data_IF_910657103353
#
_entry.id   IF_910657103353
#
_cell.length_a   1.000
_cell.length_b   1.000
_cell.length_c   1.000
_cell.angle_alpha   90.00
_cell.angle_beta   90.00
_cell.angle_gamma   90.00
#
_symmetry.space_group_name_H-M   'P 1'
#
loop_
_entity.id
_entity.type
_entity.pdbx_description
1 polymer ?
#
# COMPACT_ATOMS: atom_id res chain seq x y z
N UNK A 1 -14.13 -14.03 14.43
CA UNK A 1 -14.01 -13.00 15.27
C UNK A 1 -14.26 -11.92 14.49
N UNK A 2 -14.18 -11.59 13.51
CA UNK A 2 -14.13 -10.40 12.79
C UNK A 2 -13.51 -9.64 12.81
N UNK A 3 -12.13 -9.72 13.09
CA UNK A 3 -10.91 -9.32 13.27
C UNK A 3 -10.55 -9.40 12.03
N UNK A 4 -9.99 -8.69 10.89
CA UNK A 4 -9.51 -8.35 9.45
C UNK A 4 -7.70 -7.70 9.37
N UNK A 5 -6.99 -8.19 8.62
CA UNK A 5 -5.94 -7.10 8.61
C UNK A 5 -6.23 -7.28 6.67
N UNK A 6 -5.55 -6.26 6.60
CA UNK A 6 -5.25 -5.78 4.81
C UNK A 6 -3.85 -4.88 4.59
N UNK A 7 -2.83 -5.84 4.12
CA UNK A 7 -1.82 -4.44 4.08
C UNK A 7 -0.85 -5.49 2.66
N UNK A 8 -0.25 -4.32 1.90
CA UNK A 8 0.31 -4.62 0.69
C UNK A 8 1.39 -5.78 0.80
N UNK A 9 1.36 -6.60 2.05
CA UNK A 9 2.43 -7.78 2.02
C UNK A 9 1.71 -9.15 1.90
N UNK A 10 0.24 -8.62 1.96
CA UNK A 10 -0.42 -9.95 1.26
C UNK A 10 -0.63 -10.13 -0.47
N UNK A 11 -0.47 -11.23 -0.99
CA UNK A 11 -0.86 -11.24 -2.32
C UNK A 11 -2.10 -11.32 -2.84
N UNK A 12 -2.29 -10.48 -4.12
CA UNK A 12 -3.38 -10.40 -4.56
C UNK A 12 -4.75 -10.78 -3.84
N UNK A 13 -4.79 -12.31 -4.33
CA UNK A 13 -6.04 -13.41 -4.57
C UNK A 13 -6.14 -13.11 -2.55
N UNK A 14 -5.20 -13.51 -1.89
CA UNK A 14 -5.33 -13.23 -0.75
C UNK A 14 -6.01 -11.85 0.11
N UNK A 15 -5.74 -11.02 -0.40
CA UNK A 15 -6.53 -9.45 0.13
C UNK A 15 -8.04 -9.56 -0.77
N UNK A 16 -8.40 -10.07 -1.95
CA UNK A 16 -9.27 -10.15 -2.48
C UNK A 16 -10.29 -11.11 -1.33
N UNK A 17 -10.01 -11.90 -0.46
CA UNK A 17 -10.60 -13.17 -0.14
C UNK A 17 -11.23 -12.43 0.68
N UNK A 18 -9.98 -11.73 1.69
CA UNK A 18 -10.07 -10.89 2.97
C UNK A 18 -11.21 -9.80 2.57
N UNK A 19 -11.40 -9.19 1.46
CA UNK A 19 -12.54 -7.92 1.14
C UNK A 19 -13.36 -8.85 0.83
N UNK A 20 -13.23 -9.68 -0.07
CA UNK A 20 -15.27 -10.04 -0.01
C UNK A 20 -16.02 -10.59 0.94
N UNK A 21 -14.87 -11.25 2.42
CA UNK A 21 -15.40 -11.90 3.24
C UNK A 21 -15.58 -10.10 3.82
N UNK A 22 -14.97 -9.28 4.11
CA UNK A 22 -15.02 -7.47 4.66
C UNK A 22 -16.45 -7.28 4.46
N UNK A 23 -16.67 -7.22 2.87
CA UNK A 23 -17.63 -6.63 2.03
C UNK A 23 -19.27 -7.21 2.55
N UNK A 24 -18.57 -8.58 2.51
CA UNK A 24 -20.31 -9.40 3.06
C UNK A 24 -20.84 -9.06 4.10
N UNK A 25 -19.92 -9.41 5.32
CA UNK A 25 -20.21 -8.38 6.58
C UNK A 25 -20.93 -6.91 6.91
N UNK A 26 -20.03 -6.42 6.16
CA UNK A 26 -20.87 -5.17 6.03
C UNK A 26 -22.43 -4.96 5.62
N UNK A 27 -22.38 -5.67 4.30
CA UNK A 27 -23.54 -5.62 3.79
C UNK A 27 -24.87 -6.72 4.11
N UNK A 28 -24.85 -7.21 4.83
CA UNK A 28 -25.43 -8.38 5.13
C UNK A 28 -25.57 -9.20 6.73
N UNK A 29 -24.89 -8.50 7.60
CA UNK A 29 -25.09 -8.93 8.70
C UNK A 29 -25.21 -7.82 9.72
N UNK A 30 -25.56 -7.66 11.20
CA UNK A 30 -25.16 -7.30 11.75
C UNK A 30 -23.25 -8.03 13.08
N UNK A 31 -23.27 -8.70 12.07
CA UNK A 31 -21.83 -8.86 12.49
C UNK A 31 -20.34 -8.12 12.99
N UNK A 32 -19.66 -8.23 13.98
CA UNK A 32 -18.54 -7.25 13.97
C UNK A 32 -17.66 -7.55 12.97
N UNK A 33 -17.19 -6.40 12.67
CA UNK A 33 -16.26 -6.59 11.26
C UNK A 33 -15.31 -5.16 11.51
N UNK A 34 -13.69 -5.44 12.04
CA UNK A 34 -12.97 -4.23 12.53
C UNK A 34 -12.09 -4.85 11.44
N UNK A 35 -11.34 -3.51 10.88
CA UNK A 35 -10.62 -3.86 9.74
C UNK A 35 -8.95 -2.93 9.77
N UNK A 36 -8.07 -3.70 10.25
CA UNK A 36 -7.00 -3.05 10.61
C UNK A 36 -6.02 -2.86 8.93
N UNK A 37 -6.20 -1.96 7.89
CA UNK A 37 -5.49 -1.53 7.18
C UNK A 37 -4.42 -0.52 7.14
N UNK A 38 -3.33 -0.92 5.92
CA UNK A 38 -2.31 0.29 5.26
C UNK A 38 -3.27 1.20 4.36
N UNK A 39 -2.57 1.96 3.93
CA UNK A 39 -3.44 2.82 2.35
C UNK A 39 -4.35 2.30 1.55
N UNK A 40 -3.43 0.80 1.90
CA UNK A 40 -4.86 0.03 0.82
C UNK A 40 -6.33 0.09 0.52
N UNK A 41 -6.96 0.24 1.50
CA UNK A 41 -8.14 0.79 1.74
C UNK A 41 -8.32 1.87 1.42
N UNK A 42 -7.95 3.07 1.36
CA UNK A 42 -8.12 4.58 0.87
C UNK A 42 -8.74 4.64 -0.65
N UNK A 43 -8.11 3.72 -1.71
CA UNK A 43 -8.43 3.68 -2.82
C UNK A 43 -9.02 2.53 -3.49
N UNK A 44 -9.81 2.53 -3.99
CA UNK A 44 -10.17 1.22 -5.09
C UNK A 44 -11.23 0.10 -4.72
N UNK A 45 -11.34 0.79 -3.83
CA UNK A 45 -12.04 -0.32 -2.66
C UNK A 45 -13.77 -0.01 -2.22
N UNK A 46 -14.78 -0.88 -2.70
CA UNK A 46 -16.19 -0.19 -1.97
C UNK A 46 -16.65 -0.90 -0.89
N UNK A 47 -16.32 -0.01 0.44
CA UNK A 47 -16.84 -0.62 1.87
C UNK A 47 -17.34 0.37 2.51
N UNK A 48 -18.17 0.79 3.08
CA UNK A 48 -18.77 1.43 3.70
C UNK A 48 -18.97 1.15 5.44
N UNK A 49 -17.75 1.74 6.10
CA UNK A 49 -17.69 1.49 7.31
C UNK A 49 -18.89 2.64 8.38
N UNK A 50 -18.93 1.84 9.71
CA UNK A 50 -20.08 3.34 10.65
C UNK A 50 -19.17 4.15 10.99
N UNK A 51 -17.86 3.48 11.45
CA UNK A 51 -16.73 4.32 12.53
C UNK A 51 -15.42 4.22 11.57
N UNK A 52 -14.71 5.28 11.49
CA UNK A 52 -13.43 4.97 10.85
C UNK A 52 -12.17 5.47 11.77
N UNK A 53 -11.13 4.92 12.01
CA UNK A 53 -9.74 5.94 12.36
C UNK A 53 -8.78 5.54 12.07
N UNK A 54 -8.10 6.68 11.68
CA UNK A 54 -6.93 7.44 10.62
C UNK A 54 -6.10 7.99 11.98
N UNK A 55 -4.33 7.00 11.60
CA UNK A 55 -3.53 7.86 12.18
C UNK A 55 -3.26 9.10 11.61
N UNK A 56 -2.40 10.51 12.10
CA UNK A 56 -2.11 11.34 11.59
C UNK A 56 -1.44 11.22 10.21
N UNK A 57 -1.70 11.48 9.41
CA UNK A 57 -1.16 11.79 7.53
C UNK A 57 -1.47 12.99 7.26
N UNK A 58 -1.22 13.01 5.59
CA UNK A 58 -1.35 14.26 4.32
C UNK A 58 -2.77 14.30 4.47
N UNK A 59 -3.64 15.50 4.58
CA UNK A 59 -4.71 16.05 4.58
C UNK A 59 -5.92 14.86 3.59
N UNK A 60 -5.06 14.85 2.34
CA UNK A 60 -5.81 14.02 1.18
C UNK A 60 -5.71 12.46 1.81
N UNK A 61 -5.06 12.25 2.18
CA UNK A 61 -4.90 10.18 2.76
C UNK A 61 -6.00 10.31 4.19
N UNK A 62 -6.10 11.45 4.83
CA UNK A 62 -7.22 12.13 6.08
C UNK A 62 -8.50 11.70 4.88
N UNK A 63 -8.56 11.90 4.07
CA UNK A 63 -10.13 12.64 3.18
C UNK A 63 -10.71 11.57 2.41
N UNK A 64 -9.39 10.41 2.06
CA UNK A 64 -9.28 9.13 1.38
C UNK A 64 -9.75 8.16 2.43
N UNK A 65 -9.47 7.96 3.60
CA UNK A 65 -10.29 7.15 4.45
C UNK A 65 -11.87 8.04 5.08
N UNK A 66 -11.75 9.14 5.35
CA UNK A 66 -13.05 9.24 5.58
C UNK A 66 -14.28 8.96 4.60
N UNK A 67 -13.82 9.07 3.35
CA UNK A 67 -14.53 8.77 2.86
C UNK A 67 -15.16 7.33 2.45
N UNK A 68 -14.54 6.60 3.37
CA UNK A 68 -15.15 5.31 3.85
C UNK A 68 -16.06 4.77 5.35
N UNK A 69 -15.90 6.24 5.61
CA UNK A 69 -17.36 6.36 6.66
C UNK A 69 -18.70 6.79 6.28
N UNK A 70 -19.48 6.09 6.50
CA UNK A 70 -20.49 6.42 6.16
C UNK A 70 -20.92 6.49 4.55
N UNK A 71 -20.49 5.73 3.47
CA UNK A 71 -20.14 6.18 2.13
C UNK A 71 -21.53 5.94 1.79
N UNK A 72 -22.15 5.14 1.88
CA UNK A 72 -23.88 5.30 1.02
C UNK A 72 -24.50 6.31 1.58
N UNK A 73 -24.14 7.21 2.94
CA UNK A 73 -25.21 8.20 3.89
C UNK A 73 -26.28 7.47 4.15
N UNK A 74 -26.14 6.17 4.60
CA UNK A 74 -27.36 5.15 5.38
C UNK A 74 -27.75 5.77 6.89
N UNK A 75 -25.93 6.19 7.33
CA UNK A 75 -26.15 6.76 9.12
C UNK A 75 -26.53 7.93 8.96
N UNK A 76 -26.85 8.51 10.38
CA UNK A 76 -26.95 9.88 10.82
C UNK A 76 -25.20 10.40 10.75
N UNK A 77 -24.88 11.54 10.64
CA UNK A 77 -23.86 12.36 10.61
C UNK A 77 -23.24 11.92 12.03
N UNK A 78 -24.32 12.24 13.02
CA UNK A 78 -23.02 12.27 14.40
C UNK A 78 -23.04 10.50 15.01
N UNK A 79 -23.28 9.67 14.37
CA UNK A 79 -23.21 8.23 14.03
C UNK A 79 -22.25 7.73 12.99
N UNK A 80 -21.50 8.35 12.67
CA UNK A 80 -20.67 8.43 11.48
C UNK A 80 -19.11 9.22 11.95
N UNK A 81 -18.42 8.65 12.73
CA UNK A 81 -17.07 9.67 13.32
C UNK A 81 -16.24 8.79 12.37
N UNK A 82 -15.45 9.74 11.94
CA UNK A 82 -14.30 9.50 11.78
C UNK A 82 -13.07 10.36 13.09
N UNK A 83 -12.56 9.30 13.31
CA UNK A 83 -11.09 9.79 14.31
C UNK A 83 -9.60 9.97 13.93
N UNK A 84 -9.18 11.11 13.93
CA UNK A 84 -7.90 11.43 13.62
C UNK A 84 -7.17 11.26 15.13
N UNK A 85 -5.94 10.06 15.14
CA UNK A 85 -4.94 9.66 16.16
C UNK A 85 -3.52 9.67 16.21
N UNK A 86 -2.94 10.27 16.80
CA UNK A 86 -1.78 9.64 17.00
C UNK A 86 -1.09 8.60 17.00
N UNK A 87 0.01 7.94 16.58
CA UNK A 87 -0.02 6.76 17.10
C UNK A 87 1.39 7.11 17.93
N UNK A 88 2.15 6.17 18.47
CA UNK A 88 3.27 6.11 19.75
C UNK A 88 4.70 5.97 18.77
N UNK A 89 4.65 5.26 17.61
CA UNK A 89 5.68 5.56 16.76
C UNK A 89 5.89 7.08 16.06
N UNK A 90 7.14 7.36 16.11
CA UNK A 90 7.23 8.82 14.94
C UNK A 90 6.71 7.82 13.21
N UNK A 91 5.97 9.16 12.99
CA UNK A 91 6.01 8.40 11.53
C UNK A 91 6.82 8.41 10.24
N UNK A 92 7.41 7.72 9.56
CA UNK A 92 8.38 7.35 8.20
C UNK A 92 8.60 8.92 8.15
N UNK A 93 10.03 9.65 7.55
CA UNK A 93 10.55 10.92 7.10
C UNK A 93 9.54 11.28 5.86
N UNK A 94 9.42 10.32 5.26
CA UNK A 94 8.59 10.58 3.91
C UNK A 94 7.20 10.96 4.46
N UNK A 95 6.68 11.04 5.38
CA UNK A 95 5.11 11.58 5.55
C UNK A 95 5.04 12.79 6.33
N UNK A 96 6.38 13.15 7.33
CA UNK A 96 6.59 13.98 7.66
C UNK A 96 5.71 15.29 7.22
N UNK A 97 6.85 15.59 6.27
CA UNK A 97 6.05 16.94 4.93
C UNK A 97 4.78 17.23 5.25
N UNK A 98 4.04 15.72 4.48
CA UNK A 98 2.63 15.87 4.48
C UNK A 98 1.59 16.15 5.75
N UNK A 99 2.38 15.52 6.82
CA UNK A 99 1.48 15.42 8.41
C UNK A 99 1.92 16.84 8.59
N UNK A 100 2.47 17.79 8.74
CA UNK A 100 2.86 19.12 8.71
C UNK A 100 1.91 19.94 7.80
N UNK A 101 1.88 19.57 6.52
CA UNK A 101 1.20 20.40 6.01
C UNK A 101 -0.57 20.52 6.33
N UNK A 102 -0.81 19.01 6.48
CA UNK A 102 -2.43 18.57 7.06
C UNK A 102 -2.22 19.18 8.59
N UNK A 103 -1.74 19.20 9.46
CA UNK A 103 -1.99 19.67 10.58
C UNK A 103 -1.90 21.32 10.55
N UNK A 104 -1.47 22.06 9.95
CA UNK A 104 -1.46 23.22 9.54
C UNK A 104 -3.01 23.49 8.81
N UNK A 105 -3.26 23.03 7.93
CA UNK A 105 -4.57 23.25 6.93
C UNK A 105 -5.84 22.76 7.92
N UNK A 106 -5.76 22.01 9.13
CA UNK A 106 -6.87 21.38 9.84
C UNK A 106 -6.87 22.26 11.40
N UNK A 107 -5.42 23.00 11.98
CA UNK A 107 -5.50 23.97 12.49
C UNK A 107 -6.61 25.36 12.33
N UNK A 108 -6.23 25.56 10.80
CA UNK A 108 -6.74 26.90 10.00
C UNK A 108 -8.57 26.61 9.99
N UNK A 109 -8.75 25.98 9.27
CA UNK A 109 -10.05 25.70 9.02
C UNK A 109 -10.93 24.08 9.96
N UNK A 110 -11.64 24.77 9.97
CA UNK A 110 -13.00 24.12 10.47
C UNK A 110 -13.62 23.00 9.86
N UNK A 111 -14.06 23.23 8.93
CA UNK A 111 -14.04 21.81 7.89
C UNK A 111 -12.79 21.91 7.03
N UNK A 112 -12.18 20.70 7.09
CA UNK A 112 -11.20 20.17 6.52
C UNK A 112 -11.69 19.78 5.46
N UNK A 113 -12.80 19.58 4.84
CA UNK A 113 -13.02 18.55 3.87
C UNK A 113 -13.24 20.04 2.32
N UNK A 114 -13.55 20.82 3.08
CA UNK A 114 -14.02 22.67 2.46
C UNK A 114 -12.46 22.64 1.18
N UNK A 115 -13.15 22.80 0.42
CA UNK A 115 -12.17 23.47 -1.08
C UNK A 115 -11.31 24.40 -0.54
N UNK A 116 -11.25 25.69 0.60
CA UNK A 116 -9.86 26.08 0.64
C UNK A 116 -9.23 25.27 1.54
N UNK A 117 -10.08 24.77 2.22
CA UNK A 117 -8.90 23.61 3.23
C UNK A 117 -7.66 23.07 2.23
N UNK A 118 -8.28 22.34 1.56
CA UNK A 118 -7.76 21.06 0.35
C UNK A 118 -6.75 22.23 -0.26
N UNK A 119 -7.41 23.33 -0.81
CA UNK A 119 -6.32 24.14 -1.37
C UNK A 119 -4.94 24.42 -0.79
N UNK A 120 -5.58 24.96 0.36
CA UNK A 120 -4.49 25.51 1.54
C UNK A 120 -3.47 24.40 1.86
N UNK A 121 -4.01 23.24 1.88
CA UNK A 121 -3.21 22.07 2.02
C UNK A 121 -2.19 21.54 0.91
N UNK A 122 -2.26 22.07 0.02
CA UNK A 122 -1.65 21.31 -1.20
C UNK A 122 -0.92 22.47 -1.74
N UNK A 123 -1.29 23.85 -1.23
CA UNK A 123 -0.10 24.94 -1.54
C UNK A 123 0.77 24.41 -0.13
N UNK A 124 0.77 25.01 0.47
CA UNK A 124 1.65 24.36 2.01
C UNK A 124 2.70 23.40 1.24
N UNK A 125 2.08 21.99 0.74
CA UNK A 125 2.83 21.02 0.96
C UNK A 125 3.63 21.25 -0.55
N UNK A 126 3.46 22.06 -1.79
CA UNK A 126 4.40 22.40 -2.68
C UNK A 126 5.42 23.02 -2.55
N UNK A 127 5.07 24.35 -1.01
CA UNK A 127 5.99 25.46 -0.79
C UNK A 127 6.82 24.49 0.19
N UNK A 128 6.91 23.66 1.12
CA UNK A 128 7.57 22.80 1.87
C UNK A 128 8.41 22.07 0.87
N UNK A 129 7.83 21.10 0.06
CA UNK A 129 8.38 20.53 -1.32
C UNK A 129 9.69 20.96 -2.30
N UNK A 130 9.41 22.41 -2.29
CA UNK A 130 9.92 23.06 -3.07
C UNK A 130 10.10 23.00 -4.42
N UNK A 131 10.19 23.70 -5.50
CA UNK A 131 10.21 23.84 -6.72
C UNK A 131 11.02 22.56 -7.44
N UNK A 132 12.25 22.04 -6.41
CA UNK A 132 13.33 21.41 -7.12
C UNK A 132 13.06 19.91 -7.43
N UNK A 133 12.29 19.68 -5.94
CA UNK A 133 11.77 18.45 -5.39
C UNK A 133 10.05 17.63 -6.66
N UNK A 134 9.70 19.02 -7.13
CA UNK A 134 8.87 18.56 -8.09
C UNK A 134 9.22 18.22 -9.29
N UNK A 135 10.17 18.47 -9.70
CA UNK A 135 11.08 18.38 -11.16
C UNK A 135 12.16 17.72 -11.10
N UNK A 136 12.12 16.76 -10.36
CA UNK A 136 13.50 15.99 -9.58
C UNK A 136 14.78 15.38 -10.77
N UNK A 137 13.77 14.86 -11.96
CA UNK A 137 13.74 14.45 -13.49
C UNK A 137 14.53 15.57 -14.45
N UNK A 138 14.16 16.56 -13.70
CA UNK A 138 14.69 17.82 -15.08
C UNK A 138 13.70 17.86 -16.24
N UNK A 139 12.43 17.66 -16.34
CA UNK A 139 11.35 17.41 -17.18
C UNK A 139 11.04 18.69 -17.84
N UNK A 140 10.40 19.41 -16.54
CA UNK A 140 10.16 20.80 -16.93
C UNK A 140 11.23 21.92 -18.16
N UNK A 141 12.21 21.90 -17.72
CA UNK A 141 13.23 23.07 -18.51
C UNK A 141 13.07 22.18 -20.10
N UNK A 142 13.12 20.39 -20.01
CA UNK A 142 13.00 20.32 -21.58
C UNK A 142 11.74 20.11 -22.40
N UNK A 143 10.87 20.46 -21.44
CA UNK A 143 9.21 21.10 -22.15
C UNK A 143 9.41 22.34 -22.56
N UNK A 144 10.18 23.29 -22.20
CA UNK A 144 10.41 24.47 -22.49
C UNK A 144 11.18 24.67 -23.91
N UNK A 145 11.68 23.78 -24.30
CA UNK A 145 12.54 23.69 -26.06
C UNK A 145 11.87 23.70 -26.89
N UNK A 146 12.34 24.79 -27.86
CA UNK A 146 11.95 24.80 -28.93
C UNK A 146 11.66 23.63 -29.94
N UNK A 147 12.26 22.07 -30.07
CA UNK A 147 11.96 20.74 -30.00
C UNK A 147 11.50 19.76 -29.00
N UNK A 148 10.36 19.89 -28.95
CA UNK A 148 10.27 18.87 -27.84
C UNK A 148 10.54 17.51 -27.71
N UNK A 149 11.94 17.38 -26.64
CA UNK A 149 11.87 15.93 -26.99
C UNK A 149 11.26 14.96 -26.18
N UNK A 150 10.38 14.62 -26.93
CA UNK A 150 9.77 13.32 -26.76
C UNK A 150 10.33 12.01 -25.81
N UNK A 151 11.11 11.78 -26.74
CA UNK A 151 11.94 10.61 -26.60
C UNK A 151 12.95 10.66 -25.28
N UNK A 152 13.59 11.46 -24.86
CA UNK A 152 14.01 12.08 -23.78
C UNK A 152 13.27 12.25 -22.32
N UNK A 153 11.99 12.38 -22.57
CA UNK A 153 11.02 13.70 -21.73
C UNK A 153 10.17 12.10 -21.42
N UNK A 154 10.04 10.61 -22.23
CA UNK A 154 9.67 9.53 -22.27
C UNK A 154 10.42 8.63 -21.06
N UNK A 155 12.34 8.54 -21.65
CA UNK A 155 12.85 7.71 -20.91
C UNK A 155 12.80 8.45 -19.66
N UNK A 156 13.00 9.67 -19.26
CA UNK A 156 12.80 10.26 -17.85
C UNK A 156 11.90 10.23 -17.02
N UNK A 157 11.04 9.84 -17.26
CA UNK A 157 9.21 10.27 -16.64
C UNK A 157 8.59 8.75 -16.48
N UNK A 158 9.17 8.76 -14.97
CA UNK A 158 8.60 7.89 -14.71
C UNK A 158 7.43 8.41 -12.87
N UNK A 159 6.23 7.82 -13.18
CA UNK A 159 5.31 7.85 -12.16
C UNK A 159 5.06 7.32 -11.39
N UNK A 160 5.86 6.50 -11.33
CA UNK A 160 6.00 5.36 -10.14
C UNK A 160 7.87 5.10 -10.36
N UNK A 161 8.14 5.27 -9.73
CA UNK A 161 9.29 4.87 -9.58
C UNK A 161 9.40 3.71 -8.29
N UNK A 162 9.43 2.49 -8.75
CA UNK A 162 8.82 1.65 -7.87
C UNK A 162 10.52 0.24 -7.58
N UNK A 163 11.19 0.29 -7.28
CA UNK A 163 12.47 -0.64 -7.05
C UNK A 163 11.82 -1.59 -6.48
N UNK A 164 11.02 -2.48 -6.56
CA UNK A 164 10.47 -3.87 -5.97
C UNK A 164 10.35 -4.78 -6.65
N UNK A 165 10.69 -5.91 -6.06
CA UNK A 165 10.58 -7.32 -6.91
C UNK A 165 9.82 -7.85 -6.09
N UNK A 166 8.93 -8.94 -7.02
CA UNK A 166 8.04 -9.64 -6.65
C UNK A 166 8.73 -10.96 -6.32
N UNK A 167 7.91 -11.56 -5.03
CA UNK A 167 8.37 -12.97 -4.47
C UNK A 167 6.92 -13.50 -4.20
N UNK A 168 6.82 -15.06 -5.04
CA UNK A 168 6.31 -15.65 -5.40
C UNK A 168 5.80 -16.69 -3.88
N UNK A 169 4.85 -16.57 -3.43
CA UNK A 169 4.46 -17.29 -2.27
C UNK A 169 3.68 -18.39 -2.60
N UNK A 170 4.37 -20.10 -2.59
CA UNK A 170 3.52 -21.40 -2.96
C UNK A 170 2.44 -21.74 -2.13
N UNK A 171 1.45 -20.92 -2.23
CA UNK A 171 0.51 -21.67 -0.80
C UNK A 171 -1.08 -22.11 -1.85
N UNK A 172 -1.39 -23.00 -1.74
CA UNK A 172 -2.97 -23.12 -2.70
C UNK A 172 -2.38 -23.45 -3.40
N UNK A 173 -3.14 -22.42 -4.50
CA UNK A 173 -3.36 -22.66 -6.07
C UNK A 173 -1.92 -22.30 -6.35
N UNK A 174 -1.58 -21.01 -5.67
CA UNK A 174 0.22 -20.51 -6.09
C UNK A 174 0.97 -21.68 -5.95
N UNK A 175 0.94 -22.77 -5.38
CA UNK A 175 1.69 -23.54 -5.36
C UNK A 175 2.02 -24.82 -6.46
N UNK A 176 0.73 -25.14 -6.87
CA UNK A 176 0.59 -25.54 -8.93
C UNK A 176 0.50 -24.66 -9.73
N UNK A 177 0.85 -23.32 -9.69
CA UNK A 177 1.58 -22.30 -10.63
C UNK A 177 2.95 -22.14 -10.32
N UNK A 178 3.32 -22.34 -9.09
CA UNK A 178 4.97 -22.35 -8.65
C UNK A 178 5.73 -23.72 -9.82
N UNK A 179 4.87 -25.29 -9.41
CA UNK A 179 5.87 -26.50 -10.10
C UNK A 179 5.30 -26.22 -11.59
N UNK A 180 4.61 -25.80 -12.21
CA UNK A 180 4.00 -24.99 -13.68
C UNK A 180 5.51 -24.53 -13.94
N UNK A 181 5.88 -23.62 -13.38
CA UNK A 181 7.09 -22.70 -13.49
C UNK A 181 8.49 -23.73 -13.39
N UNK A 182 8.72 -24.19 -12.06
CA UNK A 182 9.66 -24.92 -12.27
C UNK A 182 9.68 -26.12 -13.34
N UNK A 183 8.84 -26.45 -13.55
CA UNK A 183 8.82 -27.42 -15.01
C UNK A 183 8.70 -26.41 -16.13
N UNK A 184 9.82 -25.40 -16.13
CA UNK A 184 9.78 -24.61 -17.68
C UNK A 184 8.77 -24.32 -18.14
N UNK A 185 7.59 -24.00 -17.77
CA UNK A 185 6.44 -23.42 -18.56
C UNK A 185 6.33 -22.07 -18.32
N UNK A 186 6.34 -21.05 -19.72
CA UNK A 186 6.40 -19.68 -20.02
C UNK A 186 5.39 -19.07 -20.49
N UNK A 187 4.20 -19.13 -20.06
CA UNK A 187 3.41 -18.65 -21.23
C UNK A 187 2.86 -17.30 -20.38
N UNK A 188 2.23 -16.83 -20.62
CA UNK A 188 1.64 -14.78 -20.39
C UNK A 188 1.03 -15.19 -19.52
N UNK A 189 -0.09 -17.02 -19.57
CA UNK A 189 -0.97 -16.88 -18.90
C UNK A 189 -0.46 -17.51 -17.73
N UNK A 190 0.49 -18.10 -17.23
CA UNK A 190 0.67 -18.55 -16.20
C UNK A 190 1.32 -17.40 -15.63
N UNK A 191 2.08 -16.50 -15.98
CA UNK A 191 2.33 -15.07 -15.43
C UNK A 191 1.63 -14.17 -14.58
N UNK A 192 0.67 -14.53 -15.67
CA UNK A 192 -0.75 -13.25 -15.08
C UNK A 192 -1.25 -14.15 -13.94
N UNK A 193 -1.15 -15.66 -13.89
CA UNK A 193 -2.05 -16.04 -12.82
C UNK A 193 -0.95 -16.17 -11.17
N UNK A 194 0.53 -16.34 -11.77
CA UNK A 194 1.21 -16.19 -10.64
C UNK A 194 1.49 -14.28 -9.99
N UNK A 195 1.04 -13.49 -10.83
CA UNK A 195 0.97 -12.19 -10.30
C UNK A 195 -0.08 -12.26 -9.23
N UNK A 196 -1.19 -12.99 -8.94
CA UNK A 196 -2.18 -13.20 -8.32
C UNK A 196 -1.67 -13.74 -6.50
N UNK A 197 -0.41 -14.14 -6.65
CA UNK A 197 0.40 -15.06 -5.55
C UNK A 197 1.73 -14.35 -5.42
N UNK A 198 2.13 -13.06 -5.93
CA UNK A 198 3.17 -12.65 -5.81
C UNK A 198 2.91 -11.57 -4.66
N UNK A 199 4.18 -10.80 -3.92
CA UNK A 199 4.52 -10.21 -2.99
C UNK A 199 5.00 -9.19 -3.73
N UNK A 200 4.57 -7.44 -3.92
CA UNK A 200 6.11 -7.18 -4.51
C UNK A 200 6.73 -6.34 -3.02
N UNK A 201 7.72 -6.74 -2.83
CA UNK A 201 8.80 -5.78 -1.69
C UNK A 201 10.01 -5.17 -2.24
N UNK A 202 10.71 -4.47 -1.40
CA UNK A 202 11.73 -3.16 -1.73
C UNK A 202 12.81 -4.41 -1.93
N UNK A 203 13.79 -3.84 -2.81
CA UNK A 203 15.12 -4.18 -2.67
C UNK A 203 15.90 -4.77 -1.30
N UNK A 204 15.90 -3.91 -0.38
CA UNK A 204 16.00 -3.90 0.91
C UNK A 204 16.10 -4.87 1.93
N UNK A 205 14.30 -5.32 1.28
CA UNK A 205 13.43 -6.94 1.82
C UNK A 205 13.77 -7.72 1.18
N UNK A 206 14.43 -7.77 0.44
CA UNK A 206 14.52 -8.84 -0.93
C UNK A 206 15.96 -9.27 0.06
N UNK A 207 16.99 -8.28 -0.28
CA UNK A 207 18.35 -8.76 0.15
C UNK A 207 18.24 -9.40 1.62
N UNK A 208 17.21 -9.14 2.32
CA UNK A 208 16.92 -9.26 4.26
C UNK A 208 16.41 -10.73 4.27
N UNK A 209 15.79 -11.05 3.28
CA UNK A 209 14.99 -12.67 2.92
C UNK A 209 15.84 -13.68 2.44
N UNK A 210 17.05 -13.17 0.88
CA UNK A 210 17.88 -13.58 0.57
C UNK A 210 18.83 -14.02 1.51
N UNK A 211 19.32 -13.36 2.29
CA UNK A 211 20.78 -13.76 3.80
C UNK A 211 19.64 -14.34 4.52
N UNK A 212 18.73 -14.65 5.18
CA UNK A 212 18.34 -15.10 5.59
C UNK A 212 17.98 -16.99 5.31
N UNK A 213 18.25 -16.80 3.58
CA UNK A 213 17.72 -17.94 2.93
C UNK A 213 16.44 -18.25 3.27
N UNK A 214 15.45 -17.40 3.21
CA UNK A 214 13.85 -17.79 2.85
C UNK A 214 13.62 -17.48 1.83
N UNK A 215 14.25 -17.11 0.87
CA UNK A 215 13.83 -17.27 -0.75
C UNK A 215 14.57 -17.66 -1.67
N UNK A 216 14.24 -18.35 -2.77
CA UNK A 216 15.01 -19.01 -3.80
C UNK A 216 14.93 -17.64 -5.31
N UNK A 217 15.80 -17.49 -5.31
CA UNK A 217 15.67 -17.06 -7.10
C UNK A 217 15.69 -17.88 -8.00
N UNK A 218 14.80 -18.40 -9.18
CA UNK A 218 14.80 -19.40 -9.89
C UNK A 218 15.25 -18.85 -11.55
N UNK A 219 15.05 -19.80 -12.25
CA UNK A 219 15.66 -19.98 -13.66
C UNK A 219 15.89 -18.57 -14.52
N UNK A 220 14.57 -18.18 -14.58
CA UNK A 220 14.03 -17.14 -14.92
C UNK A 220 14.05 -15.49 -14.29
N UNK A 221 14.72 -15.53 -13.09
CA UNK A 221 15.08 -14.63 -12.65
C UNK A 221 13.96 -14.11 -11.33
N UNK A 222 12.45 -14.35 -11.56
CA UNK A 222 11.49 -14.83 -10.19
C UNK A 222 12.27 -15.38 -9.20
N UNK A 223 11.38 -14.73 -7.79
CA UNK A 223 12.01 -15.37 -6.93
C UNK A 223 10.61 -16.26 -6.06
N UNK A 224 10.98 -17.12 -5.20
CA UNK A 224 10.23 -17.93 -4.65
C UNK A 224 10.38 -17.90 -2.87
N UNK A 225 9.27 -17.88 -2.63
CA UNK A 225 8.88 -17.89 -0.74
C UNK A 225 9.55 -19.56 -0.57
N UNK A 226 10.98 -19.81 0.21
CA UNK A 226 10.73 -21.29 0.75
C UNK A 226 10.75 -21.50 1.88
N UNK A 227 11.11 -20.18 2.85
CA UNK A 227 10.05 -20.23 4.18
C UNK A 227 8.86 -20.14 4.38
N UNK A 228 7.47 -20.98 4.37
CA UNK A 228 6.19 -20.76 4.34
C UNK A 228 5.65 -20.04 5.33
N UNK A 229 6.56 -20.28 6.77
CA UNK A 229 6.48 -19.84 8.10
C UNK A 229 6.32 -18.36 7.69
N UNK A 230 7.10 -17.68 7.36
CA UNK A 230 6.71 -16.29 6.89
C UNK A 230 5.91 -15.37 6.43
N UNK A 231 4.92 -16.56 5.67
CA UNK A 231 3.90 -16.16 5.89
C UNK A 231 2.27 -16.32 6.23
N UNK A 232 1.46 -15.62 6.68
CA UNK A 232 0.54 -15.36 7.54
C UNK A 232 -0.60 -15.56 7.05
N UNK A 233 -2.23 -15.74 7.28
CA UNK A 233 -3.33 -15.76 6.75
C UNK A 233 -3.64 -14.15 7.43
N UNK A 234 -3.31 -13.82 8.28
CA UNK A 234 -3.32 -12.50 9.01
C UNK A 234 -2.89 -11.69 8.78
N UNK A 235 -1.29 -11.82 8.41
CA UNK A 235 -0.62 -10.34 8.08
C UNK A 235 0.02 -10.21 6.53
N UNK A 236 0.13 -11.36 6.39
CA UNK A 236 1.06 -11.71 4.85
C UNK A 236 2.30 -11.79 4.97
N UNK A 237 3.24 -11.74 4.20
CA UNK A 237 4.34 -11.91 4.41
C UNK A 237 5.06 -10.97 5.16
N UNK A 238 5.87 -11.73 6.64
CA UNK A 238 6.78 -11.07 7.20
C UNK A 238 8.26 -10.98 6.47
N UNK A 239 8.85 -9.95 7.00
CA UNK A 239 10.38 -9.51 6.84
C UNK A 239 11.04 -9.31 7.51
N UNK A 240 10.75 -9.44 9.15
CA UNK A 240 11.53 -9.40 10.18
C UNK A 240 11.70 -11.37 9.98
N UNK A 241 12.96 -11.33 9.37
CA UNK A 241 13.47 -12.65 9.86
C UNK A 241 14.30 -12.56 10.76
N UNK A 242 14.48 -13.51 11.87
CA UNK A 242 15.43 -13.68 12.78
C UNK A 242 16.72 -14.19 12.00
N UNK A 243 17.67 -12.95 12.10
CA UNK A 243 18.90 -13.65 11.66
C UNK A 243 19.64 -14.02 12.76
N UNK A 244 19.12 -15.17 12.54
CA UNK A 244 19.88 -16.19 13.92
C UNK A 244 21.12 -15.74 14.45
N UNK A 245 21.11 -15.05 15.49
CA UNK A 245 22.17 -14.95 16.46
C UNK A 245 21.89 -16.54 17.04
N UNK A 246 23.30 -17.08 16.45
CA UNK A 246 23.42 -18.56 16.99
C UNK A 246 23.55 -18.75 18.42
N UNK A 247 22.28 -19.60 18.78
CA UNK A 247 22.65 -19.67 20.06
C UNK A 247 23.86 -20.82 20.18
N UNK A 248 25.21 -20.12 20.53
CA UNK A 248 26.09 -20.84 20.45
C UNK A 248 26.34 -20.68 22.27
N UNK A 249 26.05 -22.21 22.70
CA UNK A 249 25.89 -22.37 23.91
C UNK A 249 27.78 -23.03 24.43
#
# INVERSE_FOLDING_TARGET
DGNFHLATRMYPAHRRAVLEEVCWRLKKTHLPCRVVSTSLIEAGVDVNFPAVFREEAGLDSILQAAGRCNREGGDSPEDSIVTIFKGEDKPPKLFETAIGAGQMAMSKYKDIASREAIHAYFHELLDLKGRESQDAQHILPLMEQEFFPFRTISERFHLIDNPTETVYIPIGEGAKLVTRLQNKERSRDLYRQLGQYGVSIYQQDLEALNRAGAIEQLEDGSFLLTDLSLYSKEAGLSIEVDSGKGLFI
#
